data_IF_468450166394
#
_entry.id   IF_468450166394
#
_cell.length_a   1.000
_cell.length_b   1.000
_cell.length_c   1.000
_cell.angle_alpha   90.00
_cell.angle_beta   90.00
_cell.angle_gamma   90.00
#
_symmetry.space_group_name_H-M   'P 1'
#
loop_
_entity.id
_entity.type
_entity.pdbx_description
1 polymer ?
#
# COMPACT_ATOMS: atom_id res chain seq x y z
N UNK A 1 20.47 -15.30 27.27
CA UNK A 1 21.26 -13.98 27.16
C UNK A 1 22.20 -14.04 26.18
N UNK A 2 23.49 -15.09 26.37
CA UNK A 2 24.21 -14.87 25.28
C UNK A 2 23.60 -14.39 23.68
N UNK A 3 22.61 -15.15 23.06
CA UNK A 3 22.06 -15.00 21.70
C UNK A 3 21.95 -13.15 21.91
N UNK A 4 21.43 -12.94 23.03
CA UNK A 4 21.12 -11.79 22.76
C UNK A 4 22.07 -10.72 22.69
N UNK A 5 23.01 -10.96 23.85
CA UNK A 5 24.06 -10.29 23.78
C UNK A 5 24.90 -10.06 22.27
N UNK A 6 24.93 -11.10 21.30
CA UNK A 6 26.16 -11.27 19.97
C UNK A 6 25.09 -10.98 19.35
N UNK A 7 23.11 -10.78 19.27
CA UNK A 7 22.66 -9.85 18.18
C UNK A 7 22.98 -8.43 18.62
N UNK A 8 23.15 -8.08 19.55
CA UNK A 8 23.22 -6.66 20.27
C UNK A 8 24.73 -5.74 19.58
N UNK A 9 25.66 -6.80 19.83
CA UNK A 9 26.97 -6.61 19.17
C UNK A 9 26.98 -6.90 17.96
N UNK A 10 25.94 -7.60 16.81
CA UNK A 10 25.86 -7.55 15.90
C UNK A 10 25.00 -6.14 15.09
N UNK A 11 24.53 -5.72 15.96
CA UNK A 11 23.52 -5.05 15.41
C UNK A 11 22.12 -5.99 14.68
N UNK A 12 21.62 -6.72 15.59
CA UNK A 12 20.64 -7.06 14.77
C UNK A 12 19.56 -7.41 15.50
N UNK A 13 18.13 -7.04 14.76
CA UNK A 13 16.91 -7.47 15.34
C UNK A 13 16.92 -8.88 16.17
N UNK A 14 16.77 -8.92 17.33
CA UNK A 14 16.53 -10.28 18.40
C UNK A 14 15.17 -10.49 18.80
N UNK A 15 14.41 -12.14 19.03
CA UNK A 15 13.20 -11.84 18.94
C UNK A 15 13.82 -13.30 20.54
N UNK A 16 13.01 -12.91 21.86
CA UNK A 16 12.97 -13.93 22.80
C UNK A 16 12.09 -15.46 22.11
N UNK A 17 11.78 -15.44 21.62
CA UNK A 17 10.76 -16.30 21.23
C UNK A 17 12.31 -17.24 19.79
N UNK A 18 12.76 -18.46 20.11
CA UNK A 18 13.09 -18.94 19.51
C UNK A 18 12.51 -19.95 18.40
N UNK A 19 12.41 -20.01 17.36
CA UNK A 19 11.86 -20.91 15.93
C UNK A 19 11.54 -22.04 16.80
N UNK A 20 10.72 -22.39 16.36
CA UNK A 20 10.17 -23.95 16.51
C UNK A 20 9.81 -24.74 15.14
N UNK A 21 10.04 -26.23 14.75
CA UNK A 21 9.67 -26.53 13.69
C UNK A 21 8.07 -26.81 13.89
N UNK A 22 7.16 -26.20 12.96
CA UNK A 22 6.29 -26.03 12.50
C UNK A 22 5.42 -24.37 12.84
N UNK A 23 6.68 -23.34 13.10
CA UNK A 23 6.35 -22.17 13.19
C UNK A 23 6.56 -21.42 11.67
N UNK A 24 6.34 -20.36 11.66
CA UNK A 24 6.55 -19.48 10.83
C UNK A 24 8.17 -18.66 11.23
N UNK A 25 9.20 -19.12 10.52
CA UNK A 25 10.45 -18.91 10.02
C UNK A 25 10.70 -17.24 10.05
N UNK A 26 10.48 -15.89 10.87
CA UNK A 26 11.05 -14.50 10.35
C UNK A 26 12.90 -14.62 9.98
N UNK A 27 12.90 -14.40 8.39
CA UNK A 27 14.63 -14.53 8.32
C UNK A 27 15.02 -13.25 8.63
N UNK A 28 14.49 -12.28 9.08
CA UNK A 28 15.15 -10.60 9.47
C UNK A 28 15.17 -11.03 10.95
N UNK A 29 14.49 -11.50 11.49
CA UNK A 29 14.67 -11.43 13.00
C UNK A 29 15.75 -12.63 13.71
N UNK A 30 17.25 -12.36 14.21
CA UNK A 30 17.76 -13.00 14.69
C UNK A 30 16.83 -13.90 16.28
N UNK A 31 16.89 -15.33 16.75
CA UNK A 31 16.59 -16.15 17.69
C UNK A 31 17.30 -16.74 18.58
N UNK A 32 18.51 -17.08 18.16
CA UNK A 32 19.67 -17.97 18.49
C UNK A 32 19.45 -19.18 18.22
N UNK A 33 18.95 -19.70 17.00
CA UNK A 33 18.44 -20.85 16.85
C UNK A 33 19.93 -21.19 15.81
N UNK A 34 20.32 -20.79 15.08
CA UNK A 34 21.83 -20.66 14.92
C UNK A 34 22.92 -19.96 14.85
N UNK A 35 24.00 -20.01 14.46
CA UNK A 35 25.06 -19.49 14.30
C UNK A 35 24.70 -17.61 13.57
N UNK A 36 25.26 -16.62 14.24
CA UNK A 36 25.17 -15.05 13.71
C UNK A 36 25.99 -15.54 12.76
N UNK A 37 26.92 -15.92 11.98
CA UNK A 37 27.52 -15.88 10.64
C UNK A 37 26.10 -16.95 9.93
N UNK A 38 25.83 -18.08 9.97
CA UNK A 38 24.39 -18.47 9.07
C UNK A 38 23.08 -17.44 8.97
N UNK A 39 23.26 -16.90 9.68
CA UNK A 39 22.25 -16.14 9.73
C UNK A 39 22.47 -14.67 8.80
N UNK A 40 23.60 -14.08 8.80
CA UNK A 40 23.72 -13.40 8.28
C UNK A 40 24.23 -14.08 7.01
N UNK A 41 24.64 -14.77 6.83
CA UNK A 41 24.94 -15.66 5.08
C UNK A 41 23.17 -15.73 4.97
N UNK A 42 22.64 -16.56 5.43
CA UNK A 42 21.15 -16.62 4.67
C UNK A 42 20.12 -15.35 4.51
N UNK A 43 20.44 -14.10 5.37
CA UNK A 43 19.94 -12.91 5.08
C UNK A 43 20.39 -12.34 3.74
N UNK A 44 21.76 -12.36 3.73
CA UNK A 44 22.54 -12.30 2.30
C UNK A 44 21.71 -12.91 1.36
N UNK A 45 21.35 -14.13 1.44
CA UNK A 45 20.92 -15.12 0.57
C UNK A 45 19.70 -14.88 0.27
N UNK A 46 18.66 -14.68 0.88
CA UNK A 46 17.58 -13.96 0.66
C UNK A 46 17.24 -12.39 0.33
N UNK A 47 18.31 -11.80 0.76
CA UNK A 47 18.62 -10.21 0.01
C UNK A 47 18.64 -10.33 -1.68
N UNK A 48 19.70 -11.42 -1.56
CA UNK A 48 20.08 -11.32 -3.09
C UNK A 48 19.30 -11.73 -4.23
N UNK A 49 18.14 -13.03 -3.49
CA UNK A 49 16.81 -13.54 -4.24
C UNK A 49 15.89 -12.68 -3.90
N UNK A 50 15.88 -11.46 -3.13
CA UNK A 50 14.57 -10.45 -3.28
C UNK A 50 15.18 -9.54 -4.13
N UNK A 51 16.39 -9.49 -4.26
CA UNK A 51 16.76 -8.56 -4.99
C UNK A 51 16.72 -8.97 -7.01
N UNK A 52 17.47 -10.41 -7.11
CA UNK A 52 16.73 -11.05 -8.20
C UNK A 52 15.54 -10.80 -9.00
N UNK A 53 14.92 -11.25 -7.82
CA UNK A 53 13.20 -11.21 -7.94
C UNK A 53 12.46 -9.99 -8.38
N UNK A 54 13.36 -9.04 -7.58
CA UNK A 54 12.78 -7.51 -7.65
C UNK A 54 13.77 -6.64 -9.28
N UNK A 55 14.56 -7.73 -10.01
CA UNK A 55 14.65 -7.32 -10.93
C UNK A 55 13.48 -6.79 -12.23
N UNK A 56 12.36 -7.11 -11.59
CA UNK A 56 11.09 -7.13 -12.27
C UNK A 56 10.56 -5.99 -11.88
N UNK A 57 10.08 -4.89 -12.04
CA UNK A 57 9.51 -3.55 -11.16
C UNK A 57 7.59 -4.30 -10.91
N UNK A 58 7.54 -3.93 -9.85
CA UNK A 58 6.02 -3.96 -9.01
C UNK A 58 5.28 -3.33 -9.65
N UNK A 59 5.21 -2.20 -10.32
CA UNK A 59 4.25 -1.76 -11.15
C UNK A 59 4.86 -0.77 -12.37
N UNK A 60 4.99 -0.56 -13.37
CA UNK A 60 5.42 0.26 -14.60
C UNK A 60 3.94 1.01 -14.92
N UNK A 61 4.29 2.20 -15.71
CA UNK A 61 2.71 2.86 -16.20
C UNK A 61 3.63 3.53 -17.56
N UNK A 62 3.50 3.03 -19.13
CA UNK A 62 3.85 4.35 -19.94
C UNK A 62 2.45 5.84 -19.92
N UNK A 63 3.74 6.88 -19.64
CA UNK A 63 3.47 8.36 -19.42
C UNK A 63 3.33 8.56 -20.46
N UNK A 64 2.18 9.44 -20.65
CA UNK A 64 2.17 10.13 -22.06
C UNK A 64 1.91 11.73 -22.53
N UNK A 65 2.33 12.70 -22.91
CA UNK A 65 2.18 13.70 -22.81
C UNK A 65 0.81 13.95 -23.61
N UNK A 66 -0.18 14.41 -23.03
CA UNK A 66 -1.89 14.10 -23.11
C UNK A 66 -1.91 15.05 -24.98
N UNK A 67 -1.57 16.42 -24.50
CA UNK A 67 -1.43 17.59 -25.49
C UNK A 67 -0.67 17.20 -26.93
N UNK A 68 0.75 17.05 -26.58
CA UNK A 68 1.00 15.89 -27.45
C UNK A 68 0.68 15.09 -28.44
N UNK A 69 0.17 13.72 -27.65
CA UNK A 69 -1.26 12.96 -28.36
C UNK A 69 -1.91 13.32 -29.04
N UNK A 70 -2.46 14.11 -28.91
CA UNK A 70 -3.97 14.50 -29.17
C UNK A 70 -3.42 15.62 -30.43
N UNK A 71 -2.23 16.57 -30.81
CA UNK A 71 -1.61 16.86 -31.69
C UNK A 71 -1.12 15.18 -33.08
N UNK A 72 -0.50 14.23 -32.54
CA UNK A 72 -0.94 13.35 -33.22
C UNK A 72 0.54 13.33 -33.50
N UNK A 73 1.21 13.63 -32.70
CA UNK A 73 2.85 13.62 -32.06
C UNK A 73 3.01 13.23 -31.13
N UNK A 74 2.76 11.49 -30.51
CA UNK A 74 2.87 11.08 -28.96
C UNK A 74 3.84 11.03 -28.83
N UNK A 75 4.29 11.27 -27.65
CA UNK A 75 5.56 11.22 -26.97
C UNK A 75 5.49 11.08 -25.28
N UNK A 76 5.83 9.75 -25.10
CA UNK A 76 5.90 8.99 -23.59
C UNK A 76 6.86 8.15 -23.12
N UNK A 77 7.15 7.90 -22.58
CA UNK A 77 8.19 7.13 -21.71
C UNK A 77 7.52 5.99 -20.30
N UNK A 78 8.04 4.23 -20.41
CA UNK A 78 7.81 3.57 -19.10
C UNK A 78 8.46 4.37 -18.03
N UNK A 79 7.25 4.44 -17.26
CA UNK A 79 7.88 4.96 -15.79
C UNK A 79 7.52 3.59 -14.43
N UNK A 80 8.57 2.96 -14.20
CA UNK A 80 8.57 2.27 -13.04
C UNK A 80 8.22 2.78 -11.20
N UNK A 81 7.57 2.23 -10.90
CA UNK A 81 7.12 2.48 -9.16
C UNK A 81 7.35 1.32 -8.29
N UNK A 82 8.05 1.75 -6.83
CA UNK A 82 8.39 3.19 -7.05
C UNK A 82 9.72 4.14 -7.84
N UNK A 83 9.20 5.37 -7.63
CA UNK A 83 10.73 6.10 -8.36
C UNK A 83 10.85 6.98 -7.65
N UNK A 84 11.59 7.90 -7.78
CA UNK A 84 11.96 9.28 -7.24
C UNK A 84 11.45 11.11 -7.76
N UNK A 85 11.23 11.40 -7.31
CA UNK A 85 11.29 12.79 -7.82
C UNK A 85 11.41 13.31 -8.68
N UNK A 86 13.51 13.51 -8.78
CA UNK A 86 14.11 13.24 -10.28
C UNK A 86 14.24 13.07 -11.21
N UNK A 87 13.57 11.13 -11.10
CA UNK A 87 13.42 10.46 -12.01
C UNK A 87 12.38 11.11 -12.65
N UNK A 88 11.08 10.96 -12.11
CA UNK A 88 10.07 11.55 -12.35
C UNK A 88 9.84 13.23 -13.45
N UNK A 89 10.45 13.83 -12.98
CA UNK A 89 11.34 14.83 -13.54
C UNK A 89 12.07 14.90 -14.73
N UNK A 90 12.71 14.19 -14.88
CA UNK A 90 13.81 13.85 -16.17
C UNK A 90 12.84 12.99 -16.96
N UNK A 91 11.64 12.48 -16.85
CA UNK A 91 11.16 11.56 -17.93
C UNK A 91 10.23 13.17 -18.10
N UNK A 92 9.43 13.61 -17.41
CA UNK A 92 8.64 15.04 -17.92
C UNK A 92 9.37 16.00 -18.81
N UNK A 93 10.62 15.98 -18.30
CA UNK A 93 11.57 17.12 -19.39
C UNK A 93 11.51 16.07 -20.81
N UNK A 94 12.17 15.26 -20.72
CA UNK A 94 11.77 14.34 -21.98
C UNK A 94 10.88 14.32 -22.98
N UNK A 95 9.80 14.36 -22.01
CA UNK A 95 8.15 13.86 -23.04
C UNK A 95 7.49 14.90 -23.21
N UNK A 96 8.47 16.43 -22.97
CA UNK A 96 7.94 17.68 -22.48
C UNK A 96 6.75 18.03 -22.08
N UNK A 97 6.74 17.48 -20.96
CA UNK A 97 5.67 18.17 -19.79
C UNK A 97 6.72 19.86 -19.48
N UNK A 98 5.80 20.73 -19.41
CA UNK A 98 6.60 21.86 -18.86
C UNK A 98 5.64 22.95 -18.33
N UNK A 99 4.45 22.18 -17.99
CA UNK A 99 4.06 23.02 -16.96
C UNK A 99 3.49 24.42 -17.78
N UNK A 100 3.30 24.74 -18.80
CA UNK A 100 3.11 26.20 -19.38
C UNK A 100 2.33 26.31 -21.05
N UNK A 101 2.74 24.90 -21.88
CA UNK A 101 2.37 24.05 -22.90
C UNK A 101 1.98 23.07 -23.17
N UNK A 102 2.34 22.45 -22.47
CA UNK A 102 1.80 20.79 -22.35
C UNK A 102 1.65 20.42 -20.24
N UNK A 103 0.74 20.67 -19.95
CA UNK A 103 0.10 20.51 -18.39
C UNK A 103 -0.13 19.11 -18.19
N UNK A 104 -0.77 18.49 -19.25
CA UNK A 104 -1.46 17.36 -18.82
C UNK A 104 -0.81 16.08 -19.52
N UNK A 105 -0.84 15.42 -18.50
CA UNK A 105 -0.36 13.63 -19.16
C UNK A 105 -1.72 12.49 -18.76
N UNK A 106 -1.36 11.66 -19.37
CA UNK A 106 -1.97 10.14 -18.75
C UNK A 106 -1.22 9.38 -19.14
N UNK A 107 -1.81 7.93 -18.26
CA UNK A 107 -0.93 6.52 -18.83
C UNK A 107 -2.02 6.21 -19.93
N UNK A 108 -1.33 5.47 -20.58
CA UNK A 108 -1.35 4.76 -22.00
C UNK A 108 -2.13 2.83 -21.67
N UNK A 109 -0.74 2.45 -20.89
CA UNK A 109 -0.29 1.15 -20.72
C UNK A 109 -0.09 1.08 -19.17
N UNK A 110 -0.45 -0.12 -18.38
CA UNK A 110 0.06 -0.42 -16.53
C UNK A 110 0.85 -1.72 -17.27
N UNK A 111 2.09 -2.68 -16.53
CA UNK A 111 2.14 -3.71 -16.22
C UNK A 111 3.19 -3.67 -14.87
N UNK A 112 2.20 -4.99 -14.51
CA UNK A 112 3.26 -5.56 -13.46
C UNK A 112 2.94 -6.76 -12.77
N UNK A 113 3.74 -7.48 -12.58
CA UNK A 113 3.63 -8.81 -12.17
C UNK A 113 2.80 -9.19 -11.30
N UNK A 114 2.28 -8.74 -10.84
CA UNK A 114 1.03 -8.96 -9.55
C UNK A 114 -0.13 -8.88 -10.40
N UNK A 115 -0.88 -10.55 -10.81
CA UNK A 115 -2.37 -10.14 -11.76
C UNK A 115 -3.34 -9.71 -11.28
N UNK A 116 -3.91 -9.28 -11.80
CA UNK A 116 -4.78 -8.24 -12.39
C UNK A 116 -4.71 -6.75 -11.74
N UNK A 117 -3.35 -6.48 -10.93
CA UNK A 117 -3.19 -5.10 -10.51
C UNK A 117 -3.67 -4.01 -11.53
N UNK A 118 -2.80 -4.62 -12.86
CA UNK A 118 -3.06 -3.39 -14.09
C UNK A 118 -4.15 -3.06 -14.61
N UNK A 119 -5.39 -4.05 -14.27
CA UNK A 119 -6.59 -4.23 -14.94
C UNK A 119 -7.23 -3.01 -14.04
N UNK A 120 -6.85 -2.35 -12.77
CA UNK A 120 -7.41 -1.52 -11.79
C UNK A 120 -7.08 -0.66 -12.05
N UNK A 121 -6.20 -0.44 -12.48
CA UNK A 121 -5.57 0.91 -12.46
C UNK A 121 -6.08 1.70 -14.08
N UNK A 122 -6.36 3.42 -13.24
CA UNK A 122 -7.01 4.31 -14.88
C UNK A 122 -5.71 4.80 -15.35
N UNK A 123 -5.93 5.15 -16.90
CA UNK A 123 -5.44 6.04 -17.40
C UNK A 123 -5.38 7.31 -17.27
N UNK A 124 -6.03 7.65 -16.04
CA UNK A 124 -6.13 9.34 -15.53
C UNK A 124 -5.23 9.09 -13.97
N UNK A 125 -4.50 7.48 -13.42
CA UNK A 125 -4.08 7.63 -12.22
C UNK A 125 -2.82 8.01 -12.24
N UNK A 126 -3.03 8.80 -10.76
CA UNK A 126 -2.04 9.65 -10.42
C UNK A 126 -0.28 9.21 -9.80
N UNK A 127 0.81 9.86 -10.75
CA UNK A 127 1.87 9.01 -10.22
C UNK A 127 2.46 8.99 -8.92
N UNK A 128 1.95 10.00 -8.08
CA UNK A 128 1.96 10.12 -6.74
C UNK A 128 1.09 9.16 -5.87
N UNK A 129 0.18 8.45 -6.21
CA UNK A 129 -0.99 7.59 -5.60
C UNK A 129 0.06 6.18 -6.39
N UNK A 130 0.54 5.82 -7.71
CA UNK A 130 0.86 5.29 -8.19
C UNK A 130 2.50 4.81 -7.45
N UNK A 131 3.11 5.65 -7.20
CA UNK A 131 4.24 5.73 -6.55
C UNK A 131 4.22 4.81 -4.53
N UNK A 132 3.29 5.88 -3.95
CA UNK A 132 2.31 5.85 -2.78
C UNK A 132 2.60 3.96 -2.55
N UNK A 133 1.20 3.53 -3.81
CA UNK A 133 1.39 1.94 -3.85
C UNK A 133 2.56 1.55 -3.97
N UNK A 134 3.18 1.49 -5.15
CA UNK A 134 4.40 0.41 -5.25
C UNK A 134 5.56 0.64 -4.26
N UNK A 135 5.30 2.26 -3.34
CA UNK A 135 6.28 1.31 -1.65
C UNK A 135 5.46 1.14 -1.05
N UNK A 136 4.22 0.52 -0.82
CA UNK A 136 3.34 -0.29 0.21
C UNK A 136 4.00 -1.23 -0.16
N UNK A 137 3.71 -1.77 -1.58
CA UNK A 137 3.93 -3.02 -2.32
C UNK A 137 5.47 -3.81 -2.36
N UNK A 138 6.33 -3.03 -2.31
CA UNK A 138 7.76 -3.03 -2.04
C UNK A 138 8.16 -3.20 -0.91
N UNK A 139 7.21 -2.93 0.28
CA UNK A 139 7.56 -3.08 2.22
C UNK A 139 7.05 -4.08 2.26
N UNK A 140 6.25 -5.20 1.51
CA UNK A 140 5.86 -6.82 1.92
C UNK A 140 6.42 -7.69 1.40
N UNK A 141 6.23 -8.66 2.92
CA UNK A 141 6.68 -9.77 2.94
C UNK A 141 6.05 -10.72 1.69
N UNK A 142 6.61 -11.47 1.25
CA UNK A 142 6.53 -12.69 0.16
C UNK A 142 4.82 -13.11 0.78
N UNK A 143 4.47 -13.52 2.02
CA UNK A 143 3.19 -14.17 2.47
C UNK A 143 2.04 -13.08 2.36
N UNK A 144 2.12 -11.64 2.43
CA UNK A 144 1.55 -10.60 2.50
C UNK A 144 1.41 -10.21 0.97
N UNK A 145 2.21 -10.29 0.05
CA UNK A 145 2.17 -10.27 -1.39
C UNK A 145 1.35 -11.22 -1.83
N UNK A 146 1.18 -12.63 -1.16
CA UNK A 146 0.50 -13.72 -1.50
C UNK A 146 -1.08 -13.40 -1.37
N UNK A 147 -1.20 -12.93 -0.14
CA UNK A 147 -2.71 -12.52 0.65
C UNK A 147 -2.98 -11.14 -0.54
N UNK A 148 -1.76 -10.51 -0.65
CA UNK A 148 -2.55 -9.68 -1.45
C UNK A 148 -2.98 -9.63 -3.15
N UNK A 149 -2.53 -10.46 -3.87
CA UNK A 149 -2.81 -11.02 -4.87
C UNK A 149 -4.40 -11.54 -4.81
N UNK A 150 -4.68 -12.45 -3.90
CA UNK A 150 -5.49 -13.52 -3.32
C UNK A 150 -6.69 -12.12 -3.38
N UNK A 151 -6.32 -11.17 -2.59
CA UNK A 151 -7.43 -10.16 -2.08
C UNK A 151 -7.71 -9.70 -2.98
N UNK A 152 -6.89 -8.92 -3.83
CA UNK A 152 -7.90 -8.48 -5.35
C UNK A 152 -8.75 -9.32 -5.92
N UNK A 153 -8.06 -10.20 -6.22
CA UNK A 153 -8.63 -11.68 -7.31
C UNK A 153 -10.20 -12.25 -6.73
N UNK A 154 -10.38 -11.68 -4.68
CA UNK A 154 -11.23 -11.87 -4.42
C UNK A 154 -12.03 -10.08 -4.31
N UNK A 155 -11.55 -9.00 -4.96
CA UNK A 155 -12.36 -8.32 -5.75
C UNK A 155 -13.25 -7.02 -4.33
N UNK A 156 -13.16 -7.45 -3.00
CA UNK A 156 -13.58 -6.36 -1.98
C UNK A 156 -12.31 -5.46 -1.85
N UNK A 157 -13.20 -4.37 -1.74
CA UNK A 157 -11.74 -2.79 -2.02
C UNK A 157 -11.10 -3.08 -2.72
N UNK A 158 -11.36 -3.56 -4.48
CA UNK A 158 -10.41 -3.19 -5.74
C UNK A 158 -11.09 -2.36 -6.71
N UNK A 159 -11.96 -1.61 -6.68
CA UNK A 159 -12.43 -0.55 -7.90
C UNK A 159 -11.91 0.15 -8.08
N UNK A 160 -10.92 1.31 -6.76
CA UNK A 160 -10.04 1.89 -7.63
C UNK A 160 -8.48 2.06 -6.89
N UNK A 161 -7.50 3.03 -7.76
CA UNK A 161 -6.33 2.95 -6.69
C UNK A 161 -6.23 3.07 -5.51
N UNK A 162 -7.28 4.37 -4.79
CA UNK A 162 -7.52 4.56 -3.62
C UNK A 162 -8.17 3.19 -3.05
N UNK A 163 -8.70 2.46 -3.43
CA UNK A 163 -9.28 1.10 -2.54
C UNK A 163 -8.00 0.19 -2.91
N UNK A 164 -7.18 0.10 -3.43
CA UNK A 164 -6.04 -1.09 -3.68
C UNK A 164 -5.00 -0.45 -2.52
N UNK A 165 -4.84 1.07 -2.65
CA UNK A 165 -3.81 1.73 -1.82
C UNK A 165 -4.63 0.99 0.13
N UNK A 166 -5.59 1.29 0.51
CA UNK A 166 -6.25 0.75 1.16
C UNK A 166 -5.98 -0.55 1.50
N UNK A 167 -6.51 -1.43 0.31
CA UNK A 167 -6.24 -2.92 0.74
C UNK A 167 -4.90 -3.08 0.84
N UNK A 168 -4.21 -2.88 0.28
CA UNK A 168 -2.55 -2.68 0.66
C UNK A 168 -2.19 -2.56 2.30
N UNK A 169 -2.85 -2.00 3.18
CA UNK A 169 -2.36 -1.53 4.05
C UNK A 169 -3.71 -2.43 5.22
N UNK A 170 -4.60 -3.51 5.00
CA UNK A 170 -5.59 -3.91 5.76
C UNK A 170 -5.38 -5.09 5.41
N UNK A 171 -4.27 -5.45 5.34
CA UNK A 171 -4.47 -7.62 4.21
C UNK A 171 -5.14 -8.04 5.87
N UNK A 172 -4.79 -7.65 7.20
CA UNK A 172 -5.18 -8.01 8.56
C UNK A 172 -6.11 -8.63 8.85
N UNK A 173 -7.77 -7.65 7.40
CA UNK A 173 -9.22 -8.10 7.00
C UNK A 173 -9.22 -9.15 6.29
N UNK A 174 -8.25 -10.16 5.87
CA UNK A 174 -8.29 -11.42 5.20
C UNK A 174 -7.76 -12.34 5.87
N UNK A 175 -8.41 -13.56 5.65
CA UNK A 175 -7.74 -14.71 6.24
C UNK A 175 -7.19 -15.43 4.79
N UNK A 176 -6.23 -15.93 4.64
CA UNK A 176 -5.76 -17.16 2.99
C UNK A 176 -5.43 -18.46 4.00
N UNK A 177 -6.45 -19.32 2.89
CA UNK A 177 -5.22 -21.29 3.74
C UNK A 177 -4.62 -21.26 2.41
N UNK A 178 -3.80 -20.93 2.08
CA UNK A 178 -2.67 -21.23 0.77
C UNK A 178 -2.63 -22.59 0.20
N UNK A 179 -2.90 -23.52 1.02
CA UNK A 179 -2.93 -25.02 0.63
C UNK A 179 -4.73 -25.39 0.15
N UNK A 180 -5.41 -25.18 0.30
CA UNK A 180 -7.27 -24.69 -0.43
C UNK A 180 -7.31 -24.74 -0.90
N UNK A 181 -7.72 -25.44 -2.51
CA UNK A 181 -7.66 -25.09 -3.68
C UNK A 181 -9.60 -25.33 -4.72
N UNK A 182 -9.97 -25.93 -3.33
CA UNK A 182 -11.47 -26.47 -3.87
C UNK A 182 -12.22 -26.81 -2.66
N UNK A 183 -13.51 -27.21 -2.41
CA UNK A 183 -14.59 -27.49 -1.31
C UNK A 183 -14.17 -28.72 -1.00
N UNK A 184 -13.52 -29.91 -1.55
CA UNK A 184 -12.76 -30.85 -0.65
C UNK A 184 -11.86 -30.63 -0.18
N UNK A 185 -10.97 -29.60 -0.07
CA UNK A 185 -9.57 -29.41 0.73
C UNK A 185 -10.00 -28.58 1.65
N UNK A 186 -11.04 -27.80 1.77
CA UNK A 186 -11.81 -26.21 2.47
C UNK A 186 -12.26 -27.09 3.62
N UNK A 187 -13.43 -28.63 3.07
CA UNK A 187 -13.66 -29.57 4.47
C UNK A 187 -12.78 -30.38 5.39
N UNK A 188 -11.76 -30.43 4.61
CA UNK A 188 -10.56 -31.26 5.00
C UNK A 188 -9.86 -30.79 5.81
N UNK A 189 -9.47 -29.34 5.59
CA UNK A 189 -8.31 -28.19 6.40
C UNK A 189 -9.64 -28.52 7.63
N UNK A 190 -10.83 -27.99 7.17
CA UNK A 190 -11.64 -27.34 8.79
C UNK A 190 -11.68 -28.84 9.99
N UNK A 191 -12.04 -29.73 8.99
CA UNK A 191 -12.09 -31.03 10.07
C UNK A 191 -10.87 -31.79 10.36
N UNK A 192 -9.89 -31.63 9.84
CA UNK A 192 -8.43 -32.40 9.80
C UNK A 192 -7.34 -31.70 10.80
N UNK A 193 -7.39 -30.07 10.49
CA UNK A 193 -6.68 -29.59 11.19
C UNK A 193 -7.32 -28.14 11.81
N UNK A 194 -8.35 -28.15 11.54
CA UNK A 194 -9.08 -27.10 12.71
C UNK A 194 -10.11 -27.71 13.69
N UNK A 195 -10.45 -29.23 13.39
CA UNK A 195 -10.89 -30.19 14.63
C UNK A 195 -12.35 -29.45 14.37
N UNK A 196 -12.78 -29.16 13.38
CA UNK A 196 -14.14 -28.12 13.12
C UNK A 196 -15.69 -29.10 12.06
N UNK A 197 -15.83 -30.22 12.10
CA UNK A 197 -16.09 -30.40 13.96
C UNK A 197 -15.55 -31.28 14.19
N UNK A 198 -15.18 -31.18 15.21
CA UNK A 198 -14.79 -32.63 16.37
C UNK A 198 -14.74 -34.34 15.50
N UNK A 199 -14.48 -34.62 15.21
CA UNK A 199 -14.62 -35.99 14.30
C UNK A 199 -14.35 -37.23 14.86
N UNK A 200 -14.65 -38.47 15.80
CA UNK A 200 -14.20 -39.50 15.61
C UNK A 200 -13.11 -39.91 14.55
N UNK A 201 -11.96 -40.30 14.65
CA UNK A 201 -10.91 -40.67 13.11
C UNK A 201 -12.12 -41.91 12.27
N UNK A 202 -12.46 -42.55 13.33
CA UNK A 202 -13.37 -43.89 11.85
C UNK A 202 -14.49 -43.10 11.88
N UNK A 203 -15.10 -42.26 11.90
CA UNK A 203 -15.95 -41.29 11.13
C UNK A 203 -15.82 -40.36 10.28
N UNK A 204 -14.56 -39.79 10.21
CA UNK A 204 -13.66 -39.10 9.15
C UNK A 204 -14.08 -39.66 7.71
N UNK A 205 -13.50 -40.93 7.65
CA UNK A 205 -13.77 -41.74 6.36
C UNK A 205 -15.30 -41.87 5.85
N UNK A 206 -15.86 -41.62 6.85
CA UNK A 206 -17.28 -41.36 6.09
C UNK A 206 -17.81 -39.82 5.72
N UNK A 207 -17.03 -39.10 6.42
CA UNK A 207 -17.51 -37.69 5.99
C UNK A 207 -17.40 -36.51 4.69
N UNK A 208 -18.48 -35.92 4.65
CA UNK A 208 -19.05 -35.45 3.15
C UNK A 208 -17.80 -34.04 3.32
N UNK A 209 -16.71 -34.81 2.78
CA UNK A 209 -16.15 -33.00 2.96
C UNK A 209 -16.19 -31.91 1.70
N UNK A 210 -16.80 -32.63 0.60
CA UNK A 210 -16.92 -31.46 -0.58
C UNK A 210 -18.00 -30.82 0.08
N UNK A 211 -19.31 -31.40 0.39
CA UNK A 211 -20.23 -30.76 0.58
C UNK A 211 -19.97 -29.84 1.77
N UNK A 212 -19.32 -30.15 2.70
CA UNK A 212 -19.20 -29.47 4.11
C UNK A 212 -18.30 -28.44 4.10
N UNK A 213 -17.48 -28.10 3.38
CA UNK A 213 -16.79 -27.30 2.55
C UNK A 213 -16.92 -26.51 1.84
N UNK A 214 -18.42 -26.52 0.72
CA UNK A 214 -19.30 -26.07 -0.13
C UNK A 214 -19.84 -25.07 1.12
N UNK A 215 -20.66 -26.01 1.91
CA UNK A 215 -21.83 -24.89 2.64
C UNK A 215 -21.18 -24.22 3.25
N UNK A 216 -19.58 -24.31 4.17
CA UNK A 216 -18.93 -23.73 4.89
C UNK A 216 -18.36 -22.35 3.99
N UNK A 217 -17.95 -22.60 3.34
CA UNK A 217 -17.19 -21.22 2.23
C UNK A 217 -18.61 -20.65 1.74
N UNK A 218 -19.48 -20.71 1.49
CA UNK A 218 -20.59 -20.27 1.08
C UNK A 218 -20.96 -19.39 2.29
N UNK A 219 -21.13 -19.81 3.43
CA UNK A 219 -21.17 -19.23 4.76
C UNK A 219 -20.27 -17.97 5.38
N UNK A 220 -19.36 -18.10 4.69
CA UNK A 220 -17.58 -17.54 4.94
C UNK A 220 -18.14 -16.83 3.45
N UNK A 221 -18.26 -16.53 2.73
CA UNK A 221 -18.63 -15.50 1.39
C UNK A 221 -17.20 -15.69 0.75
N UNK A 222 -16.22 -16.90 0.89
CA UNK A 222 -15.47 -16.96 0.67
C UNK A 222 -14.83 -17.17 -0.47
N UNK A 223 -13.52 -16.99 -1.27
CA UNK A 223 -13.76 -17.46 -2.80
C UNK A 223 -11.92 -18.65 -2.90
N UNK A 224 -12.18 -19.62 -4.03
CA UNK A 224 -11.08 -20.35 -3.77
C UNK A 224 -10.01 -19.53 -5.08
N UNK A 225 -8.89 -19.18 -5.11
CA UNK A 225 -8.48 -18.29 -5.83
C UNK A 225 -7.11 -19.05 -6.65
N UNK A 226 -5.77 -18.24 -7.07
CA UNK A 226 -5.06 -19.38 -7.48
C UNK A 226 -4.03 -19.32 -5.92
N UNK A 227 -3.86 -18.61 -5.58
CA UNK A 227 -3.27 -18.42 -3.86
C UNK A 227 -3.74 -19.36 -2.80
N UNK A 228 -4.80 -19.18 -2.90
CA UNK A 228 -5.57 -20.50 -1.97
C UNK A 228 -7.07 -19.96 -1.51
N UNK A 229 -7.91 -20.55 -0.41
CA UNK A 229 -9.18 -19.75 -0.43
C UNK A 229 -9.12 -18.35 0.88
N UNK A 230 -9.58 -17.74 0.13
CA UNK A 230 -9.17 -16.08 1.12
C UNK A 230 -10.76 -16.24 0.90
N UNK A 231 -11.19 -15.31 2.34
CA UNK A 231 -12.08 -14.64 2.91
C UNK A 231 -12.29 -13.08 3.88
N UNK A 232 -13.48 -12.77 3.89
CA UNK A 232 -13.19 -11.46 4.40
C UNK A 232 -13.22 -12.54 6.33
N UNK A 233 -12.47 -11.73 7.00
CA UNK A 233 -12.58 -12.40 8.53
C UNK A 233 -13.22 -10.98 9.41
N UNK A 234 -13.91 -9.72 8.53
CA UNK A 234 -14.95 -9.25 9.42
C UNK A 234 -13.99 -8.09 10.45
N UNK A 235 -12.99 -8.12 10.23
CA UNK A 235 -12.12 -7.28 10.99
C UNK A 235 -12.57 -5.79 10.26
N UNK A 236 -12.49 -4.62 10.97
CA UNK A 236 -12.70 -3.19 10.77
C UNK A 236 -11.56 -2.84 9.90
N UNK A 237 -12.11 -2.59 8.52
CA UNK A 237 -11.34 -2.32 7.32
C UNK A 237 -11.56 -0.60 7.58
N UNK A 238 -9.58 0.13 7.17
CA UNK A 238 -9.83 1.34 8.25
C UNK A 238 -9.18 2.04 6.57
N UNK A 239 -9.78 3.10 5.95
CA UNK A 239 -9.46 3.67 4.88
C UNK A 239 -8.48 4.65 5.28
N UNK A 240 -7.35 4.50 5.24
CA UNK A 240 -5.59 4.98 5.75
C UNK A 240 -5.27 6.46 4.76
N UNK A 241 -6.43 6.33 3.28
CA UNK A 241 -6.06 7.02 2.00
C UNK A 241 -7.00 7.56 1.75
N UNK A 242 -7.78 8.63 1.54
CA UNK A 242 -9.31 9.16 1.59
C UNK A 242 -9.21 9.81 0.06
N UNK A 243 -7.90 9.41 -0.96
CA UNK A 243 -8.15 9.56 -2.25
C UNK A 243 -7.79 11.09 -2.60
N UNK A 244 -7.12 11.72 -1.71
CA UNK A 244 -7.14 13.12 -1.98
C UNK A 244 -5.60 14.09 -1.61
N UNK A 245 -5.08 13.55 -0.47
CA UNK A 245 -3.66 14.02 0.25
C UNK A 245 -2.75 12.91 0.32
N UNK A 246 -1.77 12.24 -0.63
CA UNK A 246 -1.01 11.38 -0.74
C UNK A 246 0.01 12.15 0.39
N UNK A 247 0.70 11.11 1.44
CA UNK A 247 1.79 11.45 2.10
C UNK A 247 3.04 12.23 1.68
N UNK A 248 3.65 13.20 2.13
CA UNK A 248 4.47 13.63 1.62
C UNK A 248 6.07 12.99 0.85
N UNK A 249 6.13 11.89 1.80
CA UNK A 249 7.25 10.74 1.40
C UNK A 249 6.84 10.26 0.10
N UNK A 250 5.48 10.43 -0.17
CA UNK A 250 5.74 9.43 -1.44
C UNK A 250 5.16 10.53 -3.01
N UNK A 251 4.67 11.59 -2.54
CA UNK A 251 4.78 12.63 -3.39
C UNK A 251 6.38 12.43 -4.51
N UNK A 252 6.04 12.36 -5.82
CA UNK A 252 6.80 12.53 -6.48
C UNK A 252 6.85 13.52 -7.49
N UNK A 253 5.36 13.56 -7.91
CA UNK A 253 5.62 14.85 -9.16
C UNK A 253 5.95 15.89 -8.68
N UNK A 254 6.60 16.26 -9.88
CA UNK A 254 7.27 18.13 -9.67
C UNK A 254 5.95 19.07 -9.60
N UNK A 255 6.12 19.88 -8.59
CA UNK A 255 5.73 21.11 -8.61
C UNK A 255 5.63 21.79 -9.50
N UNK A 256 4.21 22.83 -10.55
CA UNK A 256 4.34 23.74 -11.30
C UNK A 256 5.66 25.32 -10.76
N UNK A 257 6.21 25.18 -11.71
CA UNK A 257 6.87 26.53 -11.21
C UNK A 257 5.64 27.43 -10.61
N UNK A 258 6.25 28.12 -8.99
CA UNK A 258 5.68 28.89 -8.45
C UNK A 258 5.27 30.13 -9.18
N UNK A 259 4.73 30.59 -9.99
CA UNK A 259 4.14 32.11 -10.63
C UNK A 259 4.96 33.12 -9.63
N UNK A 260 5.87 33.89 -9.67
CA UNK A 260 5.93 35.19 -9.26
C UNK A 260 5.37 36.25 -8.81
N UNK A 261 4.05 36.04 -9.13
CA UNK A 261 3.11 37.32 -8.97
C UNK A 261 1.86 36.55 -7.30
N UNK A 262 2.38 35.16 -7.25
CA UNK A 262 2.14 34.76 -5.96
C UNK A 262 2.64 34.86 -5.11
N UNK A 263 3.71 34.89 -5.03
CA UNK A 263 4.85 35.12 -3.84
C UNK A 263 5.01 36.68 -3.49
N UNK A 264 4.65 37.79 -4.86
CA UNK A 264 4.46 39.04 -4.48
C UNK A 264 3.33 39.28 -3.69
N UNK A 265 2.27 38.59 -3.81
CA UNK A 265 0.88 38.45 -3.27
C UNK A 265 0.75 38.14 -1.55
N UNK A 266 1.51 37.06 -1.45
CA UNK A 266 1.90 36.31 -0.20
C UNK A 266 3.21 37.41 1.05
N UNK A 267 4.15 37.91 0.22
CA UNK A 267 4.78 38.90 0.58
C UNK A 267 4.13 40.07 1.04
N UNK A 268 3.27 40.70 -0.36
CA UNK A 268 2.66 42.06 0.06
C UNK A 268 1.62 41.66 1.37
N UNK A 269 1.06 40.55 1.70
CA UNK A 269 0.13 40.35 2.48
C UNK A 269 0.86 40.38 3.92
N UNK A 270 2.35 40.16 4.08
CA UNK A 270 3.10 39.81 5.28
C UNK A 270 3.25 40.82 5.52
N UNK A 271 3.66 41.82 4.59
CA UNK A 271 4.24 43.21 4.76
C UNK A 271 3.24 44.80 5.67
N UNK A 272 2.21 44.10 6.45
CA UNK A 272 1.49 45.18 6.64
C UNK A 272 1.60 45.41 8.25
N UNK A 273 2.27 46.97 8.14
CA UNK A 273 2.59 47.26 9.70
C UNK A 273 1.62 48.00 10.30
N UNK A 274 1.79 46.94 11.65
CA UNK A 274 1.07 47.17 12.73
C UNK A 274 0.84 48.53 13.66
N UNK A 275 0.13 49.29 12.44
CA UNK A 275 -0.31 50.66 12.74
C UNK A 275 -1.24 50.51 14.43
N UNK A 276 -0.52 51.45 15.26
CA UNK A 276 -0.96 51.79 16.87
C UNK A 276 -2.40 51.78 17.01
N UNK A 277 -3.05 50.75 18.05
CA UNK A 277 -4.10 51.74 18.74
C UNK A 277 -4.33 53.06 18.67
N UNK A 278 -5.08 54.03 17.99
CA UNK A 278 -5.75 54.84 18.55
C UNK A 278 -6.64 54.71 19.25
N UNK A 279 -6.74 55.24 20.83
CA UNK A 279 -8.32 55.01 21.32
C UNK A 279 -9.05 56.07 20.72
N UNK A 280 -10.73 55.74 20.85
CA UNK A 280 -11.44 56.56 20.45
C UNK A 280 -12.15 57.57 21.67
N UNK A 281 -12.39 58.99 21.61
CA UNK A 281 -12.02 59.78 22.27
C UNK A 281 -13.73 59.10 23.50
N UNK A 282 -13.07 59.36 24.48
CA UNK A 282 -14.32 59.45 25.51
C UNK A 282 -15.72 60.66 25.29
N UNK A 283 -16.96 60.38 25.12
CA UNK A 283 -17.68 61.33 25.35
C UNK A 283 -18.08 61.22 26.35
N UNK A 284 -18.42 62.59 27.28
CA UNK A 284 -19.18 62.78 28.41
C UNK A 284 -20.37 62.27 28.93
N UNK A 285 -21.20 61.72 29.88
CA UNK A 285 -22.13 61.27 30.25
C UNK A 285 -22.83 62.53 30.71
N UNK A 286 -23.99 62.94 30.08
CA UNK A 286 -25.20 63.84 30.25
C UNK A 286 -26.25 63.20 31.01
N UNK A 287 -25.78 63.58 32.56
CA UNK A 287 -27.30 63.17 33.19
C UNK A 287 -28.31 64.27 33.30
N UNK A 288 -29.59 63.42 32.87
CA UNK A 288 -30.76 64.45 33.03
C UNK A 288 -31.48 63.99 33.93
N UNK A 289 -31.67 64.98 35.07
CA UNK A 289 -32.62 63.93 35.81
C UNK A 289 -34.26 65.00 35.63
N UNK A 290 -34.78 64.32 35.45
CA UNK A 290 -36.30 64.77 35.56
C UNK A 290 -37.37 63.62 36.35
N UNK A 291 -37.84 64.16 37.73
CA UNK A 291 -38.88 63.86 37.87
C UNK A 291 -40.45 64.64 37.32
N UNK A 292 -41.82 64.30 37.82
CA UNK A 292 -42.15 63.82 38.72
C UNK A 292 -43.49 62.62 38.04
#
# INVERSE_FOLDING_TARGET
EEARAAAHEAGLPFSEKPYRDGEDFNPYVFDGSMSIEDFELMHRMIEKERSEQMAEPILSGYLSNLGKYTEGRPAGEWVTFPTTAEHLKEVFDRIGIDFKHYEEWHFTEFQSPIPGLAEHLSEYSHPDELNYLGKLLEMQFDDDREKFIAAIEYGDHADSLQDIINLAQNLDCYWIYPSVHNEEEYGRYLVDELEEPELPEEAKKYFMYEEYGRDASINDDGMFTEKGYIYNNRNTFTEWYDGRDVPQEYRVTPQPPVQEKEQADLDASAAIPTTATEQPPVLPIILSSEKP
#
